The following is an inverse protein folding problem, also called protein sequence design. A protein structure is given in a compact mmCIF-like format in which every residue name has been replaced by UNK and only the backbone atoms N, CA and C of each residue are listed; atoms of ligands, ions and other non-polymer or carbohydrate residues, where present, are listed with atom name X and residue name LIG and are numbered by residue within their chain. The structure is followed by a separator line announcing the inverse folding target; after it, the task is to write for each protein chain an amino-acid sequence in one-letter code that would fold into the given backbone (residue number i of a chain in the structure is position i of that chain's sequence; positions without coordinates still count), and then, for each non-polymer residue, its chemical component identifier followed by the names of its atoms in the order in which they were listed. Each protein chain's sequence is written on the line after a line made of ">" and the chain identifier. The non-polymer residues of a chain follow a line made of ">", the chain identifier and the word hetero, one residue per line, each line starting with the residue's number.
data_IF_839738867931
#
_entry.id   IF_839738867931
#
_cell.length_a   1.000
_cell.length_b   1.000
_cell.length_c   1.000
_cell.angle_alpha   90.00
_cell.angle_beta   90.00
_cell.angle_gamma   90.00
#
_symmetry.space_group_name_H-M   'P 1'
#
loop_
_entity.id
_entity.type
_entity.pdbx_description
1 polymer ?
#
# COMPACT_ATOMS: atom_id res chain seq x y z
N UNK A 1 2.05 11.95 3.91
CA UNK A 1 1.32 10.97 3.31
C UNK A 1 0.60 10.37 4.55
N UNK A 2 -0.96 9.93 3.43
CA UNK A 2 -1.93 9.58 5.02
C UNK A 2 -1.60 8.29 5.44
N UNK A 3 -2.50 7.67 6.63
CA UNK A 3 -2.12 6.89 7.47
C UNK A 3 -3.52 6.48 7.98
N UNK A 4 -4.01 4.66 8.09
CA UNK A 4 -5.26 4.38 8.69
C UNK A 4 -4.58 2.66 8.92
N UNK A 5 -5.25 2.19 9.61
CA UNK A 5 -5.21 0.77 9.76
C UNK A 5 -6.03 0.04 8.53
N UNK A 6 -5.06 -0.44 7.65
CA UNK A 6 -5.24 -1.34 6.64
C UNK A 6 -6.52 -2.38 7.07
N UNK A 7 -7.36 -2.30 5.76
CA UNK A 7 -8.46 -3.43 5.99
C UNK A 7 -9.08 -3.35 4.83
N UNK A 8 -9.69 -4.93 4.14
CA UNK A 8 -10.08 -4.86 2.83
C UNK A 8 -11.19 -3.33 2.37
N UNK A 9 -12.44 -3.22 3.40
CA UNK A 9 -13.11 -2.29 3.28
C UNK A 9 -12.54 -1.00 3.23
N UNK A 10 -11.83 -0.51 4.05
CA UNK A 10 -10.91 1.02 4.12
C UNK A 10 -10.04 0.90 2.58
N UNK A 11 -9.49 0.40 2.45
CA UNK A 11 -8.55 0.23 0.80
C UNK A 11 -9.62 0.51 -0.22
N UNK A 12 -10.60 -0.40 0.19
CA UNK A 12 -11.62 -0.73 -1.27
C UNK A 12 -11.84 0.69 -1.50
N UNK A 13 -12.66 1.68 -0.55
CA UNK A 13 -13.47 2.79 -0.55
C UNK A 13 -12.50 3.70 -0.34
N UNK A 14 -11.09 3.79 -0.97
CA UNK A 14 -10.16 4.72 -1.32
C UNK A 14 -10.49 5.36 -2.40
N UNK A 15 -11.06 6.80 -2.56
CA UNK A 15 -11.16 7.52 -3.78
C UNK A 15 -9.74 7.28 -4.51
N UNK A 16 -10.29 7.39 -5.93
CA UNK A 16 -9.05 7.65 -7.10
C UNK A 16 -8.66 8.93 -7.06
N UNK A 17 -7.58 8.94 -6.80
CA UNK A 17 -6.85 10.85 -6.60
C UNK A 17 -6.65 10.90 -8.01
N UNK A 18 -6.49 12.48 -8.43
CA UNK A 18 -5.99 13.24 -9.52
C UNK A 18 -4.55 12.91 -9.88
N UNK A 19 -3.57 11.97 -8.96
CA UNK A 19 -2.27 12.30 -8.56
C UNK A 19 -2.35 10.88 -8.07
N UNK A 20 -0.85 10.04 -8.54
CA UNK A 20 -1.11 8.95 -7.26
C UNK A 20 -0.83 9.15 -5.77
N UNK A 21 -1.36 8.36 -5.35
CA UNK A 21 -1.86 9.06 -3.72
C UNK A 21 -0.98 7.76 -3.07
N UNK A 22 -0.07 8.03 -2.14
CA UNK A 22 -0.32 6.69 -0.98
C UNK A 22 -0.57 7.17 0.55
N UNK A 23 -0.72 6.13 0.69
CA UNK A 23 -1.41 5.48 2.18
C UNK A 23 -0.53 4.31 2.66
N UNK A 24 0.11 5.00 4.19
CA UNK A 24 0.46 4.01 4.76
C UNK A 24 -0.53 2.81 5.91
N UNK A 25 0.12 1.84 6.46
CA UNK A 25 -0.53 0.83 7.53
C UNK A 25 -0.16 1.51 8.64
N UNK A 26 -1.20 1.61 9.69
CA UNK A 26 -1.00 2.06 10.80
C UNK A 26 -0.36 0.43 12.00
N UNK A 27 -0.57 -0.38 11.52
CA UNK A 27 -0.11 -1.84 12.19
C UNK A 27 1.47 -2.26 11.52
N UNK A 28 1.75 -2.09 10.22
CA UNK A 28 2.92 -2.54 9.87
C UNK A 28 3.37 -0.93 9.08
N UNK A 29 4.26 -0.47 9.68
CA UNK A 29 4.70 0.83 9.25
C UNK A 29 5.52 0.77 8.09
N UNK A 30 5.83 -0.12 7.86
CA UNK A 30 6.71 -0.50 6.18
C UNK A 30 5.86 -0.39 5.10
N UNK A 31 4.42 -0.80 5.40
CA UNK A 31 3.62 -1.51 4.55
C UNK A 31 2.48 -0.25 3.92
N UNK A 32 2.78 -0.05 2.66
CA UNK A 32 2.04 0.98 1.95
C UNK A 32 1.32 0.43 0.74
N UNK A 33 0.52 1.41 0.64
CA UNK A 33 -1.01 1.06 -0.89
C UNK A 33 -0.52 2.64 -1.36
N UNK A 34 -0.60 2.10 -2.76
CA UNK A 34 -1.04 2.99 -3.77
C UNK A 34 -1.88 3.01 -4.40
N UNK A 35 -2.56 4.22 -4.86
CA UNK A 35 -3.76 4.19 -5.78
C UNK A 35 -2.94 5.09 -6.78
N UNK A 36 -3.12 4.58 -8.06
CA UNK A 36 -2.94 5.15 -9.33
C UNK A 36 -3.98 6.14 -10.23
N UNK A 37 -4.01 6.80 -10.46
CA UNK A 37 -4.78 8.10 -11.06
C UNK A 37 -6.26 7.16 -12.14
N UNK A 38 -6.17 5.76 -12.03
CA UNK A 38 -7.15 4.84 -12.62
C UNK A 38 -7.82 4.28 -11.84
N UNK A 39 -7.64 3.96 -10.46
CA UNK A 39 -8.34 3.72 -9.27
C UNK A 39 -7.85 2.43 -8.78
N UNK A 40 -6.68 1.81 -9.91
CA UNK A 40 -6.12 0.80 -9.51
C UNK A 40 -4.91 0.89 -8.37
N UNK A 41 -5.37 -0.14 -7.44
CA UNK A 41 -4.53 -0.48 -5.73
C UNK A 41 -3.32 -1.00 -5.88
N UNK A 42 -2.49 -0.80 -5.19
CA UNK A 42 -1.65 -1.98 -5.31
C UNK A 42 -0.69 -1.61 -3.62
N UNK A 43 0.49 -3.15 -3.25
CA UNK A 43 0.85 -3.22 -2.02
C UNK A 43 2.12 -3.18 -2.43
N UNK A 44 2.82 -2.02 -1.48
CA UNK A 44 3.96 -1.67 -1.48
C UNK A 44 4.62 -1.89 -0.43
N UNK A 45 5.79 -2.50 -0.40
CA UNK A 45 6.94 -2.80 0.91
C UNK A 45 7.61 -1.50 0.83
N UNK A 46 7.78 -0.43 1.86
CA UNK A 46 9.40 0.17 2.38
C UNK A 46 10.50 -1.11 2.99
N UNK A 47 11.58 -1.08 1.98
CA UNK A 47 12.48 -1.69 2.77
C UNK A 47 13.98 -1.00 2.73
N UNK A 48 14.99 -0.64 3.54
CA UNK A 48 15.97 -0.01 3.75
C UNK A 48 16.96 -1.04 3.06
N UNK A 49 17.67 -1.17 2.62
CA UNK A 49 18.77 -1.99 1.39
C UNK A 49 19.86 -1.48 0.75
N UNK A 50 21.33 -1.67 1.61
CA UNK A 50 22.46 -1.00 1.40
C UNK A 50 22.31 0.82 1.79
N UNK A 51 22.14 1.11 2.78
CA UNK A 51 21.90 2.50 3.36
C UNK A 51 20.12 2.88 2.38
N UNK A 52 20.18 2.77 1.19
CA UNK A 52 18.96 2.76 0.46
C UNK A 52 17.77 2.76 0.58
N UNK A 53 16.66 3.81 1.15
CA UNK A 53 15.51 3.06 0.89
C UNK A 53 14.60 2.92 -0.31
N UNK A 54 14.48 1.63 -0.33
CA UNK A 54 13.58 1.20 -1.52
C UNK A 54 12.08 0.86 -1.56
N UNK A 55 11.85 0.68 -2.89
CA UNK A 55 9.80 0.62 -2.31
C UNK A 55 9.63 -0.83 -3.11
N UNK A 56 9.38 -1.99 -2.15
CA UNK A 56 9.19 -3.41 -3.23
C UNK A 56 8.02 -3.51 -3.92
N UNK A 57 7.92 -3.88 -4.69
CA UNK A 57 5.97 -3.81 -5.45
C UNK A 57 5.39 -5.40 -4.89
N UNK A 58 4.79 -5.50 -3.83
CA UNK A 58 4.19 -6.63 -3.12
C UNK A 58 2.75 -7.58 -4.51
N UNK A 59 2.15 -6.63 -5.01
CA UNK A 59 1.28 -7.16 -5.95
C UNK A 59 -0.08 -5.90 -5.93
N UNK A 60 -1.21 -6.33 -7.05
CA UNK A 60 -2.26 -5.40 -7.04
C UNK A 60 -3.12 -6.05 -5.69
N UNK A 61 -3.86 -5.33 -5.47
CA UNK A 61 -5.04 -5.44 -4.24
C UNK A 61 -6.17 -6.50 -4.82
N UNK A 62 -6.43 -6.16 -6.23
CA UNK A 62 -7.07 -7.57 -6.18
C UNK A 62 -7.23 -8.78 -6.26
N UNK A 63 -5.32 -9.18 -5.76
CA UNK A 63 -5.17 -10.67 -6.57
C UNK A 63 -4.47 -10.23 -4.77
N UNK A 64 -4.39 -10.25 -4.08
CA UNK A 64 -3.50 -10.17 -2.59
C UNK A 64 -4.25 -9.49 -1.65
N UNK A 65 -4.74 -10.37 -0.39
CA UNK A 65 -5.14 -9.88 1.10
C UNK A 65 -4.14 -9.39 1.88
N UNK A 66 -5.19 -8.42 2.85
CA UNK A 66 -4.07 -7.62 3.71
C UNK A 66 -3.72 -8.12 4.54
N UNK A 67 -4.13 -9.82 4.86
CA UNK A 67 -3.28 -10.54 6.28
C UNK A 67 -2.27 -11.28 5.30
N UNK A 68 -1.93 -11.87 4.00
CA UNK A 68 -1.09 -12.15 3.00
C UNK A 68 0.01 -10.83 2.99
N UNK A 69 -0.10 -10.08 3.03
CA UNK A 69 0.83 -8.72 2.25
C UNK A 69 1.34 -8.10 3.78
N UNK A 70 1.24 -8.50 4.79
CA UNK A 70 1.63 -8.49 6.48
C UNK A 70 2.17 -9.47 6.79
N UNK A 71 2.39 -10.55 6.14
CA UNK A 71 3.50 -11.51 6.69
C UNK A 71 4.65 -11.53 5.60
N UNK A 72 4.80 -10.65 4.79
CA UNK A 72 5.85 -10.37 4.20
C UNK A 72 7.42 -9.88 4.27
#
# INVERSE_FOLDING_TARGET
>A
MKKFKFTVSRIKNLDTPNTVAEYGDTEISTLQVFVTTKGQKCFKLRKKFQRTKTRVNLGDFEHMTVDQVRNY
#
